data_IF_179366443265
#
_entry.id   IF_179366443265
#
_cell.length_a   1.000
_cell.length_b   1.000
_cell.length_c   1.000
_cell.angle_alpha   90.00
_cell.angle_beta   90.00
_cell.angle_gamma   90.00
#
_symmetry.space_group_name_H-M   'P 1'
#
loop_
_entity.id
_entity.type
_entity.pdbx_description
1 polymer ?
#
# COMPACT_ATOMS: atom_id res chain seq x y z
N UNK A 1 1.07 -20.09 14.91
CA UNK A 1 1.00 -19.16 13.52
C UNK A 1 1.34 -19.79 12.34
N UNK A 2 0.83 -20.41 11.31
CA UNK A 2 1.42 -21.10 10.64
C UNK A 2 2.17 -19.96 9.66
N UNK A 3 4.03 -20.48 9.13
CA UNK A 3 4.37 -19.39 8.16
C UNK A 3 4.31 -18.89 6.87
N UNK A 4 3.11 -20.06 6.44
CA UNK A 4 2.72 -19.65 5.17
C UNK A 4 1.57 -18.63 5.00
N UNK A 5 0.96 -18.54 5.97
CA UNK A 5 0.36 -17.29 6.51
C UNK A 5 0.80 -16.04 6.95
N UNK A 6 1.85 -16.02 7.33
CA UNK A 6 2.81 -14.81 7.56
C UNK A 6 3.70 -14.32 6.64
N UNK A 7 4.09 -15.17 5.27
CA UNK A 7 4.54 -14.59 4.24
C UNK A 7 3.82 -13.73 3.48
N UNK A 8 2.57 -13.94 2.92
CA UNK A 8 1.56 -13.25 2.40
C UNK A 8 0.84 -11.85 2.81
N UNK A 9 1.10 -11.51 4.25
CA UNK A 9 0.72 -10.50 4.98
C UNK A 9 2.29 -9.68 4.42
N UNK A 10 3.64 -9.53 4.88
CA UNK A 10 4.73 -8.78 4.86
C UNK A 10 4.94 -8.39 3.34
N UNK A 11 5.11 -9.21 2.74
CA UNK A 11 5.13 -9.12 1.18
C UNK A 11 4.29 -7.97 0.99
N UNK A 12 3.07 -7.84 1.09
CA UNK A 12 2.02 -6.79 0.72
C UNK A 12 1.97 -5.78 0.83
N UNK A 13 2.57 -5.55 2.09
CA UNK A 13 3.02 -4.16 2.77
C UNK A 13 4.61 -3.47 2.36
N UNK A 14 5.29 -4.43 2.27
CA UNK A 14 6.84 -4.33 1.11
C UNK A 14 6.17 -3.84 -0.08
N UNK A 15 5.58 -4.56 -1.03
CA UNK A 15 4.83 -3.78 -2.06
C UNK A 15 4.59 -2.50 -2.09
N UNK A 16 3.45 -2.30 -1.05
CA UNK A 16 2.82 -0.85 -1.09
C UNK A 16 3.95 -0.16 -0.71
N UNK A 17 4.95 -0.16 -0.10
CA UNK A 17 5.60 0.72 0.75
C UNK A 17 6.42 0.98 -1.10
N UNK A 18 7.21 0.09 -1.46
CA UNK A 18 7.94 0.57 -2.62
C UNK A 18 7.28 1.08 -3.96
N UNK A 19 6.09 0.77 -3.81
CA UNK A 19 5.30 1.62 -4.45
C UNK A 19 4.92 2.83 -4.62
N UNK A 20 4.73 3.04 -3.33
CA UNK A 20 4.94 5.24 -2.48
C UNK A 20 6.06 5.10 -2.72
N UNK A 21 6.93 4.44 -2.69
CA UNK A 21 8.45 5.54 -3.09
C UNK A 21 8.87 5.49 -4.98
N UNK A 22 8.10 4.46 -5.15
CA UNK A 22 7.80 4.66 -6.83
C UNK A 22 7.53 6.37 -7.63
N UNK A 23 5.92 5.87 -6.77
CA UNK A 23 4.97 7.47 -7.30
C UNK A 23 5.69 8.32 -7.20
N UNK A 24 6.89 8.48 -6.05
CA UNK A 24 7.24 9.94 -6.13
C UNK A 24 8.11 10.40 -7.47
N UNK A 25 8.05 10.12 -8.21
CA UNK A 25 8.79 10.30 -9.70
C UNK A 25 7.67 10.74 -10.67
N UNK A 26 8.15 11.79 -10.98
CA UNK A 26 6.85 12.08 -12.54
C UNK A 26 6.85 11.33 -13.41
N UNK A 27 5.60 10.71 -14.37
CA UNK A 27 5.71 10.43 -15.20
C UNK A 27 6.47 10.53 -16.47
N UNK A 28 6.48 11.74 -16.47
CA UNK A 28 7.20 12.24 -17.48
C UNK A 28 9.21 12.20 -17.44
N UNK A 29 9.59 11.38 -16.31
CA UNK A 29 10.90 11.03 -15.80
C UNK A 29 11.01 9.52 -16.00
N UNK A 30 9.55 8.55 -16.17
CA UNK A 30 9.80 7.64 -15.94
C UNK A 30 10.19 7.39 -17.18
N UNK A 31 10.80 5.87 -17.39
CA UNK A 31 11.69 5.24 -18.44
C UNK A 31 10.67 4.29 -18.83
N UNK A 32 10.90 3.22 -19.39
CA UNK A 32 10.26 1.96 -19.58
C UNK A 32 10.50 0.94 -18.50
N UNK A 33 11.58 0.50 -18.15
CA UNK A 33 11.68 0.02 -17.22
C UNK A 33 11.28 0.58 -15.73
N UNK A 34 10.91 1.59 -15.63
CA UNK A 34 10.26 1.81 -14.48
C UNK A 34 8.92 1.76 -14.61
N UNK A 35 8.52 2.39 -15.54
CA UNK A 35 6.73 2.01 -15.50
C UNK A 35 6.51 0.22 -15.62
N UNK A 36 7.31 -0.24 -16.18
CA UNK A 36 6.99 -1.91 -15.60
C UNK A 36 7.01 -2.64 -14.21
N UNK A 37 8.07 -1.84 -13.56
CA UNK A 37 8.39 -1.96 -12.28
C UNK A 37 7.31 -1.84 -11.62
N UNK A 38 6.64 -0.62 -11.93
CA UNK A 38 5.31 0.06 -11.25
C UNK A 38 4.14 -0.89 -11.43
N UNK A 39 3.98 -0.98 -12.83
CA UNK A 39 2.54 -2.13 -13.24
C UNK A 39 3.08 -3.40 -12.45
N UNK A 40 4.11 -3.69 -12.26
CA UNK A 40 4.51 -5.32 -12.23
C UNK A 40 3.92 -5.22 -10.41
N UNK A 41 4.45 -4.26 -10.11
CA UNK A 41 3.79 -4.27 -7.89
C UNK A 41 2.77 -3.86 -8.31
N UNK A 42 1.81 -3.21 -8.91
CA UNK A 42 0.42 -3.05 -8.64
C UNK A 42 -0.08 -3.98 -9.50
N UNK A 43 0.09 -4.58 -10.57
CA UNK A 43 -0.61 -6.18 -10.66
C UNK A 43 -0.30 -7.14 -9.52
N UNK A 44 0.94 -7.06 -8.70
CA UNK A 44 0.70 -7.93 -7.64
C UNK A 44 -0.15 -7.58 -6.15
N UNK A 45 0.12 -6.56 -6.36
CA UNK A 45 -1.31 -5.42 -4.74
C UNK A 45 -2.34 -6.03 -5.50
N UNK A 46 -2.89 -6.28 -6.83
CA UNK A 46 -4.03 -7.06 -6.58
C UNK A 46 -4.82 -8.01 -6.37
N UNK A 47 -3.45 -8.98 -5.72
CA UNK A 47 -4.41 -10.41 -5.13
C UNK A 47 -3.88 -9.66 -3.35
N UNK A 48 -4.16 -8.90 -2.89
CA UNK A 48 -4.09 -8.19 -1.48
C UNK A 48 -6.02 -9.03 -1.41
N UNK A 49 -5.49 -9.32 -0.49
CA UNK A 49 -6.71 -10.49 0.86
C UNK A 49 -7.72 -8.77 1.61
N UNK A 50 -7.83 -7.62 1.22
CA UNK A 50 -7.59 -6.56 1.92
C UNK A 50 -8.64 -6.89 3.35
N UNK A 51 -7.40 -6.65 4.29
CA UNK A 51 -8.10 -6.11 5.95
C UNK A 51 -8.19 -4.64 6.27
N UNK A 52 -9.35 -4.82 6.19
CA UNK A 52 -9.75 -3.23 6.62
C UNK A 52 -10.07 -2.74 7.83
N UNK A 53 -8.97 -2.14 8.68
CA UNK A 53 -9.37 -1.72 9.70
C UNK A 53 -9.84 -0.06 9.52
N UNK A 54 -10.14 0.01 11.22
CA UNK A 54 -10.78 1.72 11.29
C UNK A 54 -9.39 2.25 12.18
N UNK A 55 -9.41 3.34 12.05
CA UNK A 55 -8.35 4.48 12.83
C UNK A 55 -9.00 5.42 12.91
N UNK A 56 -8.55 6.29 13.70
CA UNK A 56 -9.07 7.48 14.09
C UNK A 56 -7.30 8.27 13.88
N UNK A 57 -7.61 9.31 12.85
CA UNK A 57 -6.07 10.32 12.61
C UNK A 57 -5.69 11.38 13.60
N UNK A 58 -5.29 12.28 14.13
CA UNK A 58 -5.35 14.01 14.67
C UNK A 58 -5.29 14.56 13.42
N UNK A 59 -6.06 14.89 13.53
CA UNK A 59 -5.76 16.81 12.04
C UNK A 59 -6.12 17.79 12.47
N UNK A 60 -5.79 18.34 14.34
CA UNK A 60 -5.92 19.32 15.07
C UNK A 60 -5.73 19.14 16.60
N UNK A 61 -5.76 20.11 17.17
CA UNK A 61 -5.90 19.34 18.71
C UNK A 61 -7.16 19.28 19.52
N UNK A 62 -8.28 19.75 18.61
CA UNK A 62 -9.50 18.97 19.36
C UNK A 62 -9.67 18.57 18.23
N UNK A 63 -9.50 17.96 16.89
CA UNK A 63 -9.96 17.28 15.42
C UNK A 63 -9.50 16.20 15.86
N UNK A 64 -10.42 14.76 15.30
CA UNK A 64 -10.16 13.84 14.90
C UNK A 64 -10.69 13.11 13.72
N UNK A 65 -10.26 12.71 12.36
CA UNK A 65 -10.70 12.32 11.34
C UNK A 65 -10.71 10.50 11.48
N UNK A 66 -12.00 9.78 11.36
CA UNK A 66 -11.78 8.44 10.78
C UNK A 66 -11.34 8.20 9.86
N UNK A 67 -10.81 7.38 9.47
CA UNK A 67 -10.26 6.68 8.13
C UNK A 67 -10.59 4.98 8.19
N UNK A 68 -10.52 4.29 6.98
CA UNK A 68 -10.71 2.99 6.78
C UNK A 68 -9.70 2.67 6.30
N UNK A 69 -9.38 1.60 6.35
CA UNK A 69 -7.76 1.32 5.58
C UNK A 69 -7.22 -0.03 5.46
N UNK A 70 -6.81 -0.70 4.84
CA UNK A 70 -6.22 -2.28 4.51
C UNK A 70 -5.05 -2.20 5.28
N UNK A 71 -5.11 -3.24 6.32
CA UNK A 71 -3.73 -2.87 6.64
C UNK A 71 -2.31 -3.72 6.09
N UNK A 72 -2.84 -4.43 5.21
CA UNK A 72 -1.61 -4.87 4.41
C UNK A 72 -1.20 -4.09 3.02
N UNK A 73 -1.64 -3.59 3.03
CA UNK A 73 -1.29 -2.67 1.43
C UNK A 73 -2.28 -1.19 1.48
N UNK A 74 -2.06 -0.67 2.78
CA UNK A 74 -2.56 0.55 2.59
C UNK A 74 -3.27 1.54 2.20
N UNK A 75 -4.53 0.89 1.00
CA UNK A 75 -5.26 1.62 0.26
C UNK A 75 -5.85 1.97 1.46
N UNK A 76 -6.73 3.06 0.95
CA UNK A 76 -7.99 3.73 1.62
C UNK A 76 -9.36 3.77 1.14
N UNK A 77 -10.39 3.28 1.86
CA UNK A 77 -11.86 2.97 0.83
C UNK A 77 -12.52 4.33 1.15
#
# INVERSE_FOLDING_TARGET
MNTDEMECEYDMELMSRALSYLDGLPEELQNSEYKKIIELINNYLKNCKHKIVEDYIDTGPDTTKRILYCEYCNKTL
#
